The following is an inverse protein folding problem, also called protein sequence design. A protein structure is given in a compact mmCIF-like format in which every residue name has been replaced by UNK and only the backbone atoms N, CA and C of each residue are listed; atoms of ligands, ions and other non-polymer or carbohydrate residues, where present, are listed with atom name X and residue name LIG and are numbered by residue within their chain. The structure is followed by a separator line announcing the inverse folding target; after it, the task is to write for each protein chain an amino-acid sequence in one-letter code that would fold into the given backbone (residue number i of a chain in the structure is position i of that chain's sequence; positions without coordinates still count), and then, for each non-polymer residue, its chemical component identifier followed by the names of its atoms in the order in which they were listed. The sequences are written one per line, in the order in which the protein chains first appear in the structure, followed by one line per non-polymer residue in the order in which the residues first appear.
data_IF_689780326051
#
_entry.id   IF_689780326051
#
_cell.length_a   1.000
_cell.length_b   1.000
_cell.length_c   1.000
_cell.angle_alpha   90.00
_cell.angle_beta   90.00
_cell.angle_gamma   90.00
#
_symmetry.space_group_name_H-M   'P 1'
#
loop_
_entity.id
_entity.type
_entity.pdbx_description
1 polymer ?
#
# COMPACT_ATOMS: atom_id res chain seq x y z
N UNK A 1 -13.38 -20.51 1.84
CA UNK A 1 -12.59 -19.52 0.69
C UNK A 1 -11.28 -20.08 0.28
N UNK A 2 -11.09 -20.13 -0.86
CA UNK A 2 -9.48 -20.49 -1.28
C UNK A 2 -8.55 -19.63 -0.82
N UNK A 3 -7.49 -19.88 -0.48
CA UNK A 3 -6.53 -19.06 0.15
C UNK A 3 -4.86 -19.64 -0.08
N UNK A 4 -4.18 -18.71 -0.52
CA UNK A 4 -2.70 -19.26 -0.48
C UNK A 4 -2.25 -18.84 0.70
N UNK A 5 -1.75 -19.84 1.71
CA UNK A 5 -1.13 -19.96 2.54
C UNK A 5 0.11 -20.14 2.85
N UNK A 6 0.90 -20.29 4.27
CA UNK A 6 2.08 -20.55 4.30
C UNK A 6 1.76 -21.37 6.21
N UNK A 7 2.53 -22.30 6.75
CA UNK A 7 2.81 -22.58 8.20
C UNK A 7 3.66 -22.35 8.73
N UNK A 8 5.00 -22.19 8.36
CA UNK A 8 6.17 -21.57 8.45
C UNK A 8 7.28 -21.26 7.37
N UNK A 9 7.66 -20.00 8.50
CA UNK A 9 9.21 -19.16 7.65
C UNK A 9 9.80 -19.85 6.78
N UNK A 10 9.12 -19.07 5.38
CA UNK A 10 10.43 -19.60 3.87
C UNK A 10 9.90 -20.93 3.79
N UNK A 11 8.41 -21.52 3.56
CA UNK A 11 8.12 -22.47 3.39
C UNK A 11 7.38 -21.63 2.10
N UNK A 12 7.02 -22.79 1.00
CA UNK A 12 6.51 -22.22 -0.17
C UNK A 12 5.16 -22.48 0.35
N UNK A 13 4.50 -20.87 -0.10
CA UNK A 13 3.11 -20.82 0.19
C UNK A 13 2.19 -21.88 -0.86
N UNK A 14 0.93 -22.42 -0.53
CA UNK A 14 0.33 -23.04 -1.37
C UNK A 14 -1.59 -22.65 -1.25
N UNK A 15 -2.02 -23.06 -2.25
CA UNK A 15 -3.65 -22.77 -2.46
C UNK A 15 -3.82 -23.60 -1.50
N UNK A 16 -4.94 -23.61 -0.72
CA UNK A 16 -5.93 -24.32 0.22
C UNK A 16 -7.24 -24.07 0.51
N UNK A 17 -8.08 -25.12 0.98
CA UNK A 17 -9.44 -24.48 1.11
C UNK A 17 -9.24 -24.09 3.23
N UNK A 18 -9.16 -23.20 3.10
CA UNK A 18 -9.60 -22.82 4.64
C UNK A 18 -11.47 -21.53 4.69
N UNK A 19 -11.60 -21.98 6.07
CA UNK A 19 -13.36 -21.55 6.71
C UNK A 19 -13.13 -20.61 6.19
N UNK A 20 -13.74 -19.78 5.56
CA UNK A 20 -14.76 -18.38 5.43
C UNK A 20 -14.05 -17.32 6.79
N UNK A 21 -13.38 -16.17 6.57
CA UNK A 21 -13.30 -15.61 7.65
C UNK A 21 -15.10 -15.04 8.57
N UNK A 22 -14.23 -14.79 9.82
CA UNK A 22 -15.98 -14.47 10.48
C UNK A 22 -15.56 -12.71 10.31
N UNK A 23 -17.09 -12.05 9.77
CA UNK A 23 -17.30 -11.19 9.74
C UNK A 23 -17.03 -10.16 11.28
N UNK A 24 -15.80 -9.50 11.51
CA UNK A 24 -16.02 -8.66 12.77
C UNK A 24 -17.29 -7.43 12.97
N UNK A 25 -17.25 -7.03 14.17
CA UNK A 25 -18.19 -5.74 14.32
C UNK A 25 -17.02 -4.35 14.08
N UNK A 26 -18.14 -4.01 13.69
CA UNK A 26 -17.60 -2.60 13.09
C UNK A 26 -16.52 -2.82 11.71
N UNK A 27 -16.61 -3.82 11.08
CA UNK A 27 -15.65 -4.48 10.07
C UNK A 27 -16.88 -5.16 8.72
N UNK A 28 -16.42 -4.96 7.65
CA UNK A 28 -16.13 -5.88 6.85
C UNK A 28 -16.06 -7.03 5.97
N UNK A 29 -16.33 -8.31 5.45
CA UNK A 29 -16.12 -8.51 4.64
C UNK A 29 -15.79 -8.22 2.92
N UNK A 30 -14.56 -8.43 2.21
CA UNK A 30 -14.38 -7.57 1.45
C UNK A 30 -14.09 -9.18 0.22
N UNK A 31 -14.89 -8.96 -0.72
CA UNK A 31 -15.04 -10.30 -1.78
C UNK A 31 -13.30 -9.28 -2.80
N UNK A 32 -12.29 -10.53 -2.43
CA UNK A 32 -11.29 -9.81 -3.32
C UNK A 32 -11.45 -10.17 -5.00
N UNK A 33 -11.59 -8.71 -5.33
CA UNK A 33 -11.43 -8.36 -6.94
C UNK A 33 -9.97 -8.45 -7.45
N UNK A 34 -8.98 -8.21 -6.98
CA UNK A 34 -7.44 -8.17 -7.42
C UNK A 34 -6.73 -7.79 -5.91
N UNK A 35 -5.51 -8.24 -6.03
CA UNK A 35 -4.29 -8.03 -4.96
C UNK A 35 -3.05 -7.99 -5.28
N UNK A 36 -2.30 -7.19 -4.66
CA UNK A 36 -0.71 -7.07 -5.11
C UNK A 36 -0.10 -8.01 -4.44
N UNK A 37 1.20 -7.80 -4.42
CA UNK A 37 2.54 -8.51 -3.91
C UNK A 37 3.29 -7.59 -3.77
N UNK A 38 3.42 -6.95 -2.18
CA UNK A 38 4.05 -6.26 -2.01
C UNK A 38 5.50 -7.13 -1.56
N UNK A 39 6.67 -5.88 -1.53
CA UNK A 39 7.97 -6.16 -1.03
C UNK A 39 7.74 -7.25 0.77
N UNK A 40 6.82 -6.09 1.06
CA UNK A 40 6.60 -6.84 2.77
C UNK A 40 6.08 -8.18 3.19
N UNK A 41 4.89 -8.03 2.03
CA UNK A 41 4.91 -10.13 2.15
C UNK A 41 5.93 -10.80 1.48
N UNK A 42 7.15 -10.62 1.14
CA UNK A 42 8.34 -11.29 0.99
C UNK A 42 8.96 -11.52 2.52
N UNK A 43 9.24 -10.07 3.30
CA UNK A 43 9.65 -9.82 4.55
C UNK A 43 9.09 -10.84 5.60
N UNK A 44 7.96 -10.80 5.88
CA UNK A 44 7.03 -11.65 6.49
C UNK A 44 7.33 -12.88 6.15
N UNK A 45 6.62 -13.31 5.30
CA UNK A 45 7.34 -14.81 4.83
C UNK A 45 8.66 -15.69 4.81
N UNK A 46 9.20 -14.76 5.25
CA UNK A 46 11.18 -14.93 5.71
C UNK A 46 11.10 -14.74 7.30
N UNK A 47 10.53 -14.17 7.67
CA UNK A 47 10.07 -14.31 9.34
C UNK A 47 11.53 -13.04 9.48
N UNK A 48 11.47 -12.09 8.75
CA UNK A 48 11.77 -10.74 8.80
C UNK A 48 10.94 -9.91 9.89
N UNK A 49 10.09 -9.72 9.34
CA UNK A 49 8.69 -9.43 10.31
C UNK A 49 7.67 -10.26 10.86
N UNK A 50 8.16 -11.39 11.86
CA UNK A 50 7.59 -12.04 11.91
C UNK A 50 6.16 -11.84 12.54
N UNK A 51 4.84 -12.67 11.81
CA UNK A 51 3.71 -12.52 11.91
C UNK A 51 3.44 -14.23 12.43
N UNK A 52 2.02 -14.04 12.73
CA UNK A 52 1.00 -15.00 13.38
C UNK A 52 1.02 -16.44 12.53
N UNK A 53 1.01 -17.64 13.05
CA UNK A 53 1.27 -18.65 12.08
C UNK A 53 0.00 -19.35 12.08
N UNK A 54 -0.36 -20.27 11.10
CA UNK A 54 -0.74 -19.81 9.73
C UNK A 54 -0.80 -18.72 9.12
N UNK A 55 -0.32 -18.14 7.98
CA UNK A 55 -0.42 -17.01 7.58
C UNK A 55 -1.03 -17.07 6.10
N UNK A 56 -1.98 -16.21 5.80
CA UNK A 56 -2.67 -15.77 4.55
C UNK A 56 -2.50 -14.56 4.52
N UNK A 57 -1.07 -14.30 3.57
CA UNK A 57 -0.43 -12.80 3.20
C UNK A 57 -1.99 -12.11 2.22
N UNK A 58 -0.75 -10.89 2.07
CA UNK A 58 -1.41 -9.80 1.02
C UNK A 58 -2.18 -8.91 1.83
N UNK A 59 -2.27 -7.49 1.62
CA UNK A 59 -2.35 -6.34 2.03
C UNK A 59 -2.97 -5.16 1.09
N UNK A 60 -2.68 -5.31 -0.49
CA UNK A 60 -2.61 -4.81 -1.27
C UNK A 60 -4.17 -5.20 -2.09
N UNK A 61 -5.21 -4.71 -1.88
CA UNK A 61 -6.16 -5.70 -2.14
C UNK A 61 -7.57 -4.21 -2.57
N UNK A 62 -8.36 -4.64 -3.25
CA UNK A 62 -9.90 -3.95 -3.81
C UNK A 62 -10.64 -5.09 -4.60
N UNK A 63 -11.89 -4.99 -3.98
CA UNK A 63 -13.13 -5.55 -4.15
C UNK A 63 -14.67 -5.32 -4.43
N UNK A 64 -15.18 -5.93 -4.02
CA UNK A 64 -16.67 -5.58 -3.16
C UNK A 64 -16.79 -6.15 -1.77
N UNK A 65 -17.37 -5.32 -1.29
CA UNK A 65 -18.25 -5.75 0.14
C UNK A 65 -19.20 -6.82 0.28
N UNK A 66 -18.56 -8.14 0.89
CA UNK A 66 -19.22 -9.94 0.55
C UNK A 66 -20.56 -9.40 1.99
N UNK A 67 -19.91 -9.14 3.12
CA UNK A 67 -20.75 -8.70 4.15
C UNK A 67 -20.38 -8.15 5.07
N UNK A 68 -21.52 -7.34 5.56
CA UNK A 68 -21.05 -6.32 6.70
C UNK A 68 -21.42 -6.82 7.94
N UNK A 69 -20.51 -6.13 8.96
CA UNK A 69 -20.71 -6.52 10.79
C UNK A 69 -21.30 -5.61 11.41
N UNK A 70 -21.87 -6.05 12.31
CA UNK A 70 -22.60 -4.70 13.02
C UNK A 70 -22.11 -3.81 13.58
N UNK A 71 -22.88 -2.86 13.36
CA UNK A 71 -22.29 -1.33 13.92
C UNK A 71 -21.30 -0.32 12.93
N UNK A 72 -21.30 -1.20 11.53
CA UNK A 72 -21.07 -0.47 10.53
C UNK A 72 -22.20 0.65 9.73
N UNK A 73 -21.97 1.55 9.45
CA UNK A 73 -22.91 2.75 9.23
C UNK A 73 -23.29 3.40 7.88
N UNK A 74 -21.67 3.12 7.08
CA UNK A 74 -21.10 3.80 5.71
C UNK A 74 -21.31 2.71 4.84
N UNK A 75 -21.28 1.53 5.17
CA UNK A 75 -20.76 0.15 3.79
C UNK A 75 -22.34 -0.75 3.79
N UNK A 76 -22.46 -0.99 2.30
CA UNK A 76 -23.31 -1.95 2.60
C UNK A 76 -22.79 -3.25 1.20
N UNK A 77 -23.31 -4.16 1.16
CA UNK A 77 -23.04 -5.20 0.17
C UNK A 77 -23.31 -4.56 -0.89
N UNK A 78 -22.38 -5.13 -1.35
CA UNK A 78 -22.38 -4.74 -3.04
C UNK A 78 -21.14 -3.46 -3.51
N UNK A 79 -20.75 -2.93 -2.21
CA UNK A 79 -19.64 -1.70 -2.50
C UNK A 79 -18.38 -1.89 -3.40
N UNK A 80 -18.14 -1.04 -4.11
CA UNK A 80 -16.85 -1.30 -4.74
C UNK A 80 -15.57 -0.44 -3.51
N UNK A 81 -14.74 -1.46 -3.42
CA UNK A 81 -13.90 -0.79 -1.91
C UNK A 81 -12.04 -1.46 -2.18
N UNK A 82 -11.56 -0.30 -1.57
CA UNK A 82 -10.17 -0.55 -1.47
C UNK A 82 -9.97 -0.35 -0.04
N UNK A 83 -8.61 -0.48 1.08
CA UNK A 83 -8.44 -0.29 2.18
C UNK A 83 -7.05 0.10 2.22
N UNK A 84 -6.40 1.15 2.49
CA UNK A 84 -4.90 1.20 3.48
C UNK A 84 -4.40 -0.17 3.76
N UNK A 85 -3.53 -0.29 4.03
CA UNK A 85 -2.33 -1.29 4.62
C UNK A 85 -2.76 -1.45 6.07
N UNK A 86 -2.50 -0.55 6.50
CA UNK A 86 -2.41 -0.05 8.32
C UNK A 86 -3.87 0.34 8.43
N UNK A 87 -4.61 -0.30 9.15
CA UNK A 87 -6.41 -0.39 9.17
C UNK A 87 -6.23 0.36 10.94
N UNK A 88 -6.36 1.73 11.25
CA UNK A 88 -6.27 2.17 12.99
C UNK A 88 -7.60 1.77 13.30
N UNK A 89 -7.61 1.65 14.71
CA UNK A 89 -9.30 1.70 14.88
C UNK A 89 -10.12 2.52 14.89
N UNK A 90 -10.01 3.97 14.54
CA UNK A 90 -11.21 4.70 14.35
C UNK A 90 -11.59 5.41 15.83
N UNK A 91 -11.20 5.27 16.89
CA UNK A 91 -11.51 5.52 18.26
C UNK A 91 -10.40 6.47 19.29
N UNK A 92 -9.30 6.04 19.14
CA UNK A 92 -8.10 6.86 20.17
C UNK A 92 -7.88 7.94 19.61
N UNK A 93 -7.06 8.84 20.31
CA UNK A 93 -7.12 9.89 19.98
C UNK A 93 -6.10 10.32 19.00
N UNK A 94 -5.02 9.26 18.51
CA UNK A 94 -4.00 9.09 16.90
C UNK A 94 -5.18 9.50 16.03
N UNK A 95 -6.35 8.27 15.85
CA UNK A 95 -6.80 8.23 15.20
C UNK A 95 -8.14 9.31 14.63
N UNK A 96 -8.24 9.95 15.92
CA UNK A 96 -9.10 11.24 15.87
C UNK A 96 -8.51 12.47 15.49
N UNK A 97 -7.48 12.38 15.45
CA UNK A 97 -6.26 13.66 15.29
C UNK A 97 -6.23 12.99 13.40
N UNK A 98 -6.41 12.20 12.73
CA UNK A 98 -6.58 11.92 11.60
C UNK A 98 -4.60 11.17 11.30
N UNK A 99 -4.00 10.35 12.45
CA UNK A 99 -2.74 9.58 12.14
C UNK A 99 -3.49 8.16 12.71
N UNK A 100 -4.27 7.64 11.60
CA UNK A 100 -4.81 6.56 11.45
C UNK A 100 -3.72 5.26 11.60
N UNK A 101 -2.45 5.61 10.38
CA UNK A 101 -1.48 4.93 9.88
C UNK A 101 -0.60 4.42 11.58
N UNK A 102 -0.48 5.19 12.35
CA UNK A 102 0.19 5.05 13.43
C UNK A 102 -0.39 4.60 14.79
N UNK A 103 -1.86 3.82 14.53
CA UNK A 103 -2.96 3.85 15.71
C UNK A 103 -1.77 2.89 16.59
N UNK A 104 -1.52 3.28 17.37
CA UNK A 104 -1.48 1.66 18.78
C UNK A 104 -1.92 0.37 18.66
N UNK A 105 -3.26 0.47 18.25
CA UNK A 105 -4.49 -0.44 18.36
C UNK A 105 -4.58 -0.90 16.43
N UNK A 106 -3.71 -0.60 15.58
CA UNK A 106 -4.06 -1.29 14.04
C UNK A 106 -3.55 -2.10 14.42
N UNK A 107 -5.00 -2.84 12.52
CA UNK A 107 -4.84 -3.85 12.00
C UNK A 107 -4.28 -3.97 10.62
N UNK A 108 -3.47 -4.81 10.20
CA UNK A 108 -2.86 -4.76 9.27
C UNK A 108 -3.01 -6.52 8.34
N UNK A 109 -4.02 -6.74 7.79
CA UNK A 109 -3.95 -7.66 6.81
C UNK A 109 -3.42 -8.44 5.77
N UNK A 110 -2.81 -9.60 6.11
CA UNK A 110 -1.75 -10.33 6.09
C UNK A 110 -0.48 -10.32 6.95
N UNK A 111 -0.51 -9.49 7.92
CA UNK A 111 0.38 -9.35 9.22
C UNK A 111 -0.26 -9.56 10.62
N UNK A 112 -1.10 -8.58 10.74
CA UNK A 112 -1.62 -9.31 12.07
C UNK A 112 -3.04 -10.14 11.89
N UNK A 113 -3.33 -10.29 11.14
CA UNK A 113 -4.60 -11.75 10.78
C UNK A 113 -4.62 -11.82 8.98
N UNK A 114 -5.10 -12.58 8.91
CA UNK A 114 -5.29 -13.32 7.24
C UNK A 114 -5.18 -11.87 6.07
N UNK A 115 -5.07 -12.56 5.22
CA UNK A 115 -4.91 -11.04 4.21
C UNK A 115 -5.38 -11.33 2.91
N UNK A 116 -5.06 -10.88 1.96
CA UNK A 116 -6.23 -11.11 0.58
C UNK A 116 -5.41 -11.83 -0.44
N UNK A 117 -4.37 -12.78 -0.13
CA UNK A 117 -4.47 -13.62 -1.33
C UNK A 117 -4.83 -14.85 -1.31
N UNK A 118 -6.55 -14.63 -0.65
CA UNK A 118 -7.75 -15.40 -0.66
C UNK A 118 -8.81 -14.74 -1.35
N UNK A 119 -9.67 -15.48 -1.14
CA UNK A 119 -11.37 -15.51 -1.73
C UNK A 119 -11.88 -14.04 -1.06
N UNK A 120 -11.84 -14.00 0.18
CA UNK A 120 -12.40 -13.28 1.19
C UNK A 120 -11.00 -12.42 2.63
N UNK A 121 -11.67 -11.49 2.56
CA UNK A 121 -10.30 -10.54 3.34
C UNK A 121 -11.28 -9.81 4.21
N UNK A 122 -10.93 -9.79 5.75
CA UNK A 122 -11.39 -9.01 6.93
C UNK A 122 -11.25 -7.91 6.95
N UNK A 123 -11.92 -6.83 6.53
CA UNK A 123 -10.78 -5.23 7.64
C UNK A 123 -12.03 -4.32 8.68
N UNK A 124 -11.41 -4.46 9.56
CA UNK A 124 -11.93 -3.72 10.76
C UNK A 124 -11.93 -2.93 10.89
N UNK A 125 -13.06 -1.82 11.89
CA UNK A 125 -12.75 -0.56 11.77
C UNK A 125 -13.55 0.07 10.20
N UNK A 126 -14.69 -0.71 9.68
CA UNK A 126 -14.75 -0.26 8.22
C UNK A 126 -15.29 1.07 7.37
N UNK A 127 -15.48 1.77 9.00
CA UNK A 127 -16.07 3.15 8.71
C UNK A 127 -14.88 4.31 8.73
N UNK A 128 -13.77 4.05 9.00
CA UNK A 128 -12.37 4.30 9.46
C UNK A 128 -11.68 4.53 8.36
N UNK A 129 -11.60 3.10 7.71
CA UNK A 129 -10.59 3.06 7.05
C UNK A 129 -10.82 2.51 5.81
N UNK A 130 -12.14 2.02 5.19
CA UNK A 130 -12.59 1.75 3.70
C UNK A 130 -12.82 2.99 3.30
N UNK A 131 -12.26 2.46 1.78
CA UNK A 131 -12.36 3.94 0.93
C UNK A 131 -13.44 2.97 -0.41
N UNK A 132 -14.35 3.95 -0.64
CA UNK A 132 -14.90 3.54 -1.91
C UNK A 132 -14.19 3.96 -3.19
N UNK A 133 -14.36 3.07 -4.29
CA UNK A 133 -13.58 3.26 -5.51
C UNK A 133 -15.11 3.75 -6.36
N UNK A 134 -14.19 4.83 -7.26
CA UNK A 134 -15.13 5.22 -8.17
C UNK A 134 -15.12 4.38 -9.30
N UNK A 135 -16.71 4.36 -9.93
CA UNK A 135 -16.37 3.13 -11.30
C UNK A 135 -15.55 3.47 -12.81
N UNK A 136 -14.56 4.02 -12.43
CA UNK A 136 -13.89 3.78 -13.62
C UNK A 136 -12.36 3.46 -12.98
N UNK A 137 -12.33 3.49 -11.83
CA UNK A 137 -10.95 2.37 -11.14
C UNK A 137 -11.50 1.30 -11.31
N UNK A 138 -10.25 0.30 -11.98
CA UNK A 138 -10.39 -0.99 -11.92
C UNK A 138 -9.99 -1.86 -10.49
N UNK A 139 -9.98 -3.10 -10.58
CA UNK A 139 -9.64 -3.33 -9.21
C UNK A 139 -7.81 -3.72 -9.31
N UNK A 140 -7.49 -4.06 -10.32
CA UNK A 140 -6.22 -4.22 -10.54
C UNK A 140 -5.23 -3.02 -10.12
N UNK A 141 -6.20 -1.86 -10.80
CA UNK A 141 -5.33 -0.68 -10.36
C UNK A 141 -5.53 -0.21 -8.82
N UNK A 142 -6.98 -0.23 -8.60
CA UNK A 142 -6.93 0.15 -7.00
C UNK A 142 -6.62 -0.44 -6.01
N UNK A 143 -6.02 -2.46 -6.20
CA UNK A 143 -5.38 -2.69 -5.35
C UNK A 143 -3.59 -2.30 -5.13
N UNK A 144 -3.13 -1.64 -6.09
CA UNK A 144 -1.75 -1.00 -5.70
C UNK A 144 -2.20 0.51 -5.03
N UNK A 145 -2.96 1.07 -4.85
CA UNK A 145 -3.15 2.06 -4.06
C UNK A 145 -2.61 1.75 -2.43
N UNK A 146 -3.18 0.80 -1.63
CA UNK A 146 -3.51 0.52 -0.56
C UNK A 146 -1.78 1.13 0.65
N UNK A 147 -1.16 0.58 -0.48
CA UNK A 147 0.45 0.17 0.28
C UNK A 147 1.63 1.25 -0.03
N UNK A 148 1.67 0.78 -1.54
CA UNK A 148 3.13 1.95 -1.85
C UNK A 148 2.47 3.09 -2.55
N UNK A 149 1.61 3.45 -3.00
CA UNK A 149 0.81 4.92 -3.74
C UNK A 149 0.55 5.42 -2.13
N UNK A 150 -0.08 5.00 -1.16
CA UNK A 150 -0.10 5.70 -0.04
C UNK A 150 1.16 6.33 0.46
N UNK A 151 1.88 5.36 0.90
CA UNK A 151 3.21 5.81 1.54
C UNK A 151 3.43 6.58 0.65
N UNK A 152 4.27 6.44 -0.58
CA UNK A 152 4.66 7.66 -1.35
C UNK A 152 3.61 8.93 -1.55
N UNK A 153 2.62 9.10 -1.55
CA UNK A 153 1.76 10.65 -1.80
C UNK A 153 1.54 10.99 -0.25
N UNK A 154 1.71 9.91 0.72
CA UNK A 154 2.04 10.82 2.36
C UNK A 154 3.23 11.16 2.67
N UNK A 155 4.66 10.38 2.26
CA UNK A 155 6.00 11.11 2.27
C UNK A 155 5.97 12.48 0.86
N UNK A 156 5.33 12.27 -0.24
CA UNK A 156 5.79 13.56 -0.64
C UNK A 156 5.12 14.93 -1.10
N UNK A 157 3.50 14.46 -0.24
CA UNK A 157 3.03 15.68 -0.27
C UNK A 157 2.63 16.33 1.33
N UNK A 158 1.89 15.02 2.17
CA UNK A 158 1.49 15.53 3.41
C UNK A 158 2.93 15.82 4.11
N UNK A 159 4.19 15.31 4.28
CA UNK A 159 5.64 15.47 4.88
C UNK A 159 5.96 16.41 4.09
N UNK A 160 6.75 16.02 3.20
CA UNK A 160 7.19 16.47 2.40
C UNK A 160 7.06 17.97 1.68
N UNK A 161 5.79 17.91 1.48
CA UNK A 161 5.03 19.16 0.97
C UNK A 161 5.41 19.62 -0.39
N UNK A 162 5.92 18.59 -0.95
CA UNK A 162 6.64 18.84 -2.35
C UNK A 162 5.69 20.15 -3.18
N UNK A 163 6.32 21.16 -3.32
CA UNK A 163 5.54 22.30 -4.87
C UNK A 163 5.80 21.90 -6.17
N UNK A 164 5.37 22.55 -6.27
CA UNK A 164 5.28 22.76 -8.42
C UNK A 164 6.56 23.24 -8.91
N UNK A 165 7.67 22.74 -9.47
CA UNK A 165 8.42 23.36 -10.25
C UNK A 165 9.88 22.84 -9.27
N UNK A 166 9.67 22.28 -7.72
CA UNK A 166 10.85 21.85 -7.02
C UNK A 166 11.14 21.01 -7.34
N UNK A 167 12.63 20.45 -7.10
CA UNK A 167 13.14 19.23 -7.21
C UNK A 167 13.21 17.55 -6.12
N UNK A 168 12.38 16.79 -6.80
CA UNK A 168 12.16 15.43 -6.06
C UNK A 168 13.45 15.16 -6.08
N UNK A 169 14.66 14.60 -5.22
CA UNK A 169 14.98 13.01 -5.74
C UNK A 169 14.38 12.05 -5.25
N UNK A 170 14.40 10.73 -5.86
CA UNK A 170 14.07 9.31 -5.31
C UNK A 170 15.28 8.29 -5.48
N UNK A 171 15.46 7.81 -4.43
CA UNK A 171 16.66 6.92 -4.21
C UNK A 171 16.10 5.83 -3.56
N UNK A 172 15.98 4.70 -4.91
CA UNK A 172 15.52 3.48 -5.19
C UNK A 172 13.96 3.90 -6.16
N UNK A 173 14.18 3.09 -7.42
CA UNK A 173 12.92 3.10 -7.93
C UNK A 173 12.51 2.21 -8.23
N UNK A 174 11.92 1.06 -6.68
CA UNK A 174 11.17 0.43 -6.24
C UNK A 174 9.20 0.52 -6.61
N UNK A 175 8.79 -0.19 -5.73
CA UNK A 175 6.98 -0.16 -6.00
C UNK A 175 7.09 1.25 -5.21
N UNK A 176 7.41 1.81 -4.26
CA UNK A 176 7.36 3.08 -3.53
C UNK A 176 7.74 3.88 -4.10
N UNK A 177 9.55 3.96 -4.74
CA UNK A 177 9.54 5.03 -5.31
C UNK A 177 9.28 5.39 -6.31
N UNK A 178 8.81 4.32 -7.35
CA UNK A 178 7.99 4.60 -8.99
C UNK A 178 6.87 5.62 -8.34
N UNK A 179 6.44 5.24 -7.59
CA UNK A 179 4.87 5.87 -6.91
C UNK A 179 5.67 7.34 -6.21
N UNK A 180 6.23 7.27 -5.80
CA UNK A 180 6.90 9.26 -4.97
C UNK A 180 7.23 9.78 -6.68
N UNK A 181 7.60 8.79 -7.62
CA UNK A 181 8.04 9.48 -9.15
C UNK A 181 6.97 10.05 -9.82
N UNK A 182 5.60 8.94 -9.79
CA UNK A 182 4.23 9.67 -10.46
C UNK A 182 4.04 10.43 -9.62
N UNK A 183 3.78 10.90 -7.92
CA UNK A 183 3.11 11.74 -7.60
C UNK A 183 3.64 13.18 -7.99
N UNK A 184 5.35 12.86 -7.85
CA UNK A 184 6.13 13.94 -8.08
C UNK A 184 5.93 14.57 -9.53
N UNK A 185 5.76 14.24 -10.20
CA UNK A 185 5.10 14.55 -11.76
C UNK A 185 3.41 14.88 -11.73
N UNK A 186 3.09 14.41 -11.24
CA UNK A 186 1.45 14.72 -10.90
C UNK A 186 1.52 16.27 -10.52
N UNK A 187 2.08 16.27 -9.63
CA UNK A 187 2.21 17.63 -8.65
C UNK A 187 3.22 19.11 -9.97
N UNK A 188 3.68 18.19 -10.91
CA UNK A 188 4.59 19.56 -11.83
C UNK A 188 5.70 19.76 -10.82
N UNK A 189 6.30 18.57 -10.03
CA UNK A 189 7.94 18.89 -9.82
C UNK A 189 8.53 18.23 -10.74
N UNK A 190 10.15 19.14 -10.53
CA UNK A 190 10.88 17.71 -11.31
C UNK A 190 11.79 17.14 -10.10
N UNK A 191 11.57 15.86 -11.30
CA UNK A 191 11.62 14.36 -10.89
C UNK A 191 13.24 13.84 -11.08
N UNK A 192 14.12 13.70 -10.47
CA UNK A 192 14.98 12.80 -10.22
C UNK A 192 15.39 11.39 -9.66
N UNK A 193 14.70 10.23 -10.52
CA UNK A 193 14.88 8.85 -10.27
C UNK A 193 16.48 8.11 -10.11
N UNK A 194 16.85 8.03 -8.84
CA UNK A 194 18.66 6.97 -8.85
C UNK A 194 18.13 5.76 -8.71
N UNK A 195 18.84 4.86 -9.07
CA UNK A 195 18.78 3.23 -9.02
C UNK A 195 19.86 2.65 -9.29
N UNK A 196 20.33 1.29 -9.22
CA UNK A 196 21.50 0.82 -9.30
C UNK A 196 21.19 -0.01 -10.51
N UNK A 197 19.85 -0.32 -10.47
CA UNK A 197 19.06 -1.07 -11.95
C UNK A 197 18.85 0.26 -13.04
N UNK A 198 19.46 -0.17 -14.42
CA UNK A 198 19.19 0.02 -15.45
C UNK A 198 17.65 0.13 -15.90
N UNK A 199 16.61 -0.74 -15.41
CA UNK A 199 15.87 -0.92 -16.14
C UNK A 199 14.83 -0.31 -14.87
N UNK A 200 15.05 -0.57 -13.76
CA UNK A 200 14.72 0.52 -12.79
C UNK A 200 14.19 2.29 -12.87
N UNK A 201 15.51 2.59 -13.34
CA UNK A 201 15.41 3.93 -14.02
C UNK A 201 14.93 4.00 -15.50
N UNK A 202 14.60 3.18 -15.93
CA UNK A 202 14.29 3.43 -17.24
C UNK A 202 12.55 3.62 -17.16
N UNK A 203 12.36 2.78 -16.48
CA UNK A 203 10.64 2.72 -15.67
C UNK A 203 10.88 4.20 -15.26
N UNK A 204 11.37 4.95 -14.46
CA UNK A 204 11.31 6.10 -13.80
C UNK A 204 10.77 7.13 -14.94
N UNK A 205 11.72 7.14 -16.14
CA UNK A 205 11.76 7.44 -17.51
C UNK A 205 10.37 7.69 -17.71
N UNK A 206 9.98 6.98 -17.90
CA UNK A 206 8.87 6.47 -18.58
C UNK A 206 7.12 6.84 -17.84
N UNK A 207 7.52 6.66 -16.52
CA UNK A 207 7.03 7.60 -15.32
C UNK A 207 7.00 9.14 -15.41
N UNK A 208 7.23 9.56 -16.12
CA UNK A 208 7.79 11.04 -16.28
C UNK A 208 8.53 11.80 -15.47
N UNK A 209 9.71 10.82 -14.76
CA UNK A 209 11.42 11.39 -14.50
C UNK A 209 11.85 12.12 -15.17
N UNK A 210 12.08 13.84 -15.06
CA UNK A 210 13.03 14.53 -16.03
C UNK A 210 14.44 13.46 -15.89
N UNK A 211 15.24 13.01 -15.12
CA UNK A 211 16.35 12.31 -15.43
C UNK A 211 16.32 11.38 -14.36
N UNK A 212 17.15 10.28 -14.72
CA UNK A 212 17.19 8.87 -13.99
C UNK A 212 18.76 8.68 -13.94
N UNK A 213 19.00 8.25 -12.76
CA UNK A 213 21.10 8.39 -13.38
C UNK A 213 21.29 7.15 -11.85
N UNK A 214 22.70 6.87 -11.93
CA UNK A 214 23.42 6.01 -11.15
C UNK A 214 23.67 6.34 -10.09
N UNK A 215 23.58 5.90 -8.81
CA UNK A 215 24.04 6.48 -7.35
C UNK A 215 25.21 7.34 -6.89
N UNK A 216 26.10 7.16 -7.93
CA UNK A 216 27.55 7.65 -8.09
C UNK A 216 27.41 8.93 -9.13
N UNK A 217 26.26 9.29 -9.64
CA UNK A 217 26.30 10.67 -10.05
C UNK A 217 25.96 11.61 -9.30
N UNK A 218 26.57 12.81 -8.93
CA UNK A 218 26.14 14.12 -8.41
C UNK A 218 24.95 14.69 -8.70
N UNK A 219 24.16 14.52 -7.51
CA UNK A 219 23.17 15.01 -7.24
C UNK A 219 22.59 16.77 -7.67
N UNK A 220 23.42 17.07 -6.84
CA UNK A 220 24.10 18.79 -6.92
C UNK A 220 24.22 19.20 -8.25
N UNK A 221 24.75 19.12 -9.08
CA UNK A 221 25.00 19.09 -10.42
C UNK A 221 23.74 19.18 -11.37
N UNK A 222 23.11 17.73 -11.21
CA UNK A 222 21.57 17.52 -12.02
C UNK A 222 20.70 18.50 -11.38
N UNK A 223 20.37 19.02 -10.22
CA UNK A 223 19.77 19.82 -9.72
C UNK A 223 20.09 21.48 -9.80
N UNK A 224 21.27 21.64 -9.87
CA UNK A 224 21.24 22.86 -10.37
C UNK A 224 21.74 23.45 -8.85
N UNK A 225 22.17 22.45 -7.92
CA UNK A 225 22.39 23.24 -6.41
C UNK A 225 22.04 22.56 -5.27
N UNK A 226 20.72 21.47 -5.98
CA UNK A 226 20.17 20.32 -4.56
C UNK A 226 18.46 19.93 -4.64
N UNK A 227 18.01 19.03 -3.84
CA UNK A 227 16.79 18.78 -4.38
C UNK A 227 15.80 19.74 -3.06
N UNK A 228 15.01 19.80 -3.66
CA UNK A 228 13.79 20.25 -2.14
C UNK A 228 13.18 19.45 -1.25
N UNK A 229 13.36 18.04 -1.63
CA UNK A 229 12.58 16.73 -0.95
C UNK A 229 13.36 16.01 -1.83
N UNK A 230 14.11 14.88 -1.11
CA UNK A 230 14.73 13.83 -0.84
C UNK A 230 13.76 12.61 -0.47
N UNK A 231 13.56 11.27 -1.07
CA UNK A 231 12.72 10.24 -0.60
C UNK A 231 13.78 9.51 -0.75
N UNK A 232 13.90 8.23 0.19
CA UNK A 232 14.85 6.70 -0.04
C UNK A 232 13.56 5.98 -0.12
N UNK A 233 13.75 5.09 -0.59
CA UNK A 233 12.65 4.16 -1.20
C UNK A 233 12.93 1.95 -1.15
#
# INVERSE_FOLDING_TARGET
MRAVSYAAYGELPVLRDLPDPTCPDGGILVRVGATGVCRSDWHAWLGHDPVPLPMVPGHEFAGVVAAVGSGVERWQVGDRVTAPFACGCGVCEVCRAGDTHVCPGQTQPGFTGWGSFADLVAVSAADANVVALPDEVGFVEAAALGCRLATAYRAVVSVGRLARGEWLVVHGCGGVGLSAVMVGVALGARVVGVDVSAGAREAALRLGAEVAVAPDVDLVSVTGGGAHLSVDA
#
